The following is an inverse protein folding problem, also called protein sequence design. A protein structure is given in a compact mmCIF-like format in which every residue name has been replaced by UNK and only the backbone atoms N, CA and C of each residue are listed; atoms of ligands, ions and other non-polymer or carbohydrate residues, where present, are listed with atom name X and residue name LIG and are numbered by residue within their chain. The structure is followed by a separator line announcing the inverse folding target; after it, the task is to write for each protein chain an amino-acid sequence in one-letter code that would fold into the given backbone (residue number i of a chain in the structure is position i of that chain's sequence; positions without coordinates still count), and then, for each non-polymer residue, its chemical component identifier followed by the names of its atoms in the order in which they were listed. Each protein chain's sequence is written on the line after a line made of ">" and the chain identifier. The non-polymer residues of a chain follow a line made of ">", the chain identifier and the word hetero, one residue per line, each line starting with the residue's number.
data_IF_721053819411
#
_entry.id   IF_721053819411
#
_cell.length_a   1.000
_cell.length_b   1.000
_cell.length_c   1.000
_cell.angle_alpha   90.00
_cell.angle_beta   90.00
_cell.angle_gamma   90.00
#
_symmetry.space_group_name_H-M   'P 1'
#
loop_
_entity.id
_entity.type
_entity.pdbx_description
1 polymer ?
#
# COMPACT_ATOMS: atom_id res chain seq x y z
N UNK A 1 17.77 -34.33 -36.17
CA UNK A 1 16.43 -33.73 -35.58
C UNK A 1 16.27 -33.42 -33.85
N UNK A 2 16.76 -32.40 -33.34
CA UNK A 2 17.13 -32.52 -31.72
C UNK A 2 16.05 -31.78 -31.30
N UNK A 3 14.92 -32.54 -30.44
CA UNK A 3 13.63 -32.15 -30.05
C UNK A 3 14.42 -31.43 -28.78
N UNK A 4 14.17 -30.22 -28.30
CA UNK A 4 14.48 -29.64 -27.13
C UNK A 4 13.20 -29.95 -26.34
N UNK A 5 13.53 -30.52 -25.18
CA UNK A 5 12.85 -30.69 -23.84
C UNK A 5 11.69 -29.68 -23.80
N UNK A 6 10.71 -29.83 -23.69
CA UNK A 6 9.52 -28.99 -23.12
C UNK A 6 9.82 -28.39 -22.00
N UNK A 7 10.48 -26.88 -21.59
CA UNK A 7 10.04 -26.47 -20.05
C UNK A 7 8.48 -27.07 -20.17
N UNK A 8 8.78 -27.34 -18.33
CA UNK A 8 7.53 -27.81 -17.43
C UNK A 8 6.96 -26.35 -17.54
N UNK A 9 5.53 -26.19 -18.07
CA UNK A 9 4.65 -24.84 -17.71
C UNK A 9 5.07 -24.86 -16.68
N UNK A 10 3.67 -23.53 -16.07
CA UNK A 10 4.14 -22.67 -14.83
C UNK A 10 3.30 -23.54 -13.97
N UNK A 11 4.49 -24.65 -12.63
CA UNK A 11 3.76 -25.12 -11.65
C UNK A 11 3.02 -24.30 -10.68
N UNK A 12 1.75 -24.45 -10.30
CA UNK A 12 0.90 -23.50 -9.32
C UNK A 12 1.43 -23.79 -7.92
N UNK A 13 2.59 -24.77 -7.55
CA UNK A 13 3.06 -25.02 -6.56
C UNK A 13 4.22 -23.98 -6.56
N UNK A 14 4.44 -22.89 -6.52
CA UNK A 14 5.54 -21.63 -6.62
C UNK A 14 4.79 -21.06 -5.30
N UNK A 15 6.03 -20.86 -4.52
CA UNK A 15 5.77 -19.42 -3.29
C UNK A 15 5.31 -18.26 -3.89
N UNK A 16 4.38 -17.77 -3.54
CA UNK A 16 3.50 -16.67 -3.57
C UNK A 16 4.78 -15.52 -3.11
N UNK A 17 4.70 -14.46 -4.52
CA UNK A 17 5.70 -13.88 -5.02
C UNK A 17 5.69 -13.10 -3.29
N UNK A 18 6.66 -12.79 -2.66
CA UNK A 18 7.36 -11.92 -0.91
C UNK A 18 8.81 -11.70 -1.22
N UNK A 19 8.98 -10.85 -0.23
CA UNK A 19 10.37 -10.45 0.24
C UNK A 19 10.10 -10.14 1.27
N UNK A 20 10.71 -10.84 2.54
CA UNK A 20 10.64 -11.20 3.94
C UNK A 20 11.58 -9.98 4.60
N UNK A 21 12.91 -10.20 3.97
CA UNK A 21 13.72 -8.93 4.26
C UNK A 21 13.60 -7.83 4.28
N UNK A 22 12.43 -7.52 2.96
CA UNK A 22 12.02 -6.02 2.78
C UNK A 22 10.57 -5.70 3.37
N UNK A 23 10.15 -6.96 4.18
CA UNK A 23 9.37 -6.24 5.46
C UNK A 23 9.58 -6.04 6.55
N UNK A 24 10.73 -6.97 6.81
CA UNK A 24 11.43 -6.60 7.90
C UNK A 24 12.29 -5.56 8.22
N UNK A 25 12.60 -5.15 6.89
CA UNK A 25 13.34 -3.65 7.18
C UNK A 25 12.30 -2.58 6.94
N UNK A 26 11.42 -2.87 6.49
CA UNK A 26 9.78 -1.86 6.49
C UNK A 26 9.68 -1.80 7.65
N UNK A 27 9.33 -2.72 8.78
CA UNK A 27 8.69 -2.96 10.08
C UNK A 27 9.77 -2.35 11.12
N UNK A 28 11.25 -2.62 11.13
CA UNK A 28 12.17 -1.84 11.87
C UNK A 28 12.29 -0.75 11.54
N UNK A 29 12.56 0.10 10.75
CA UNK A 29 12.60 1.54 9.81
C UNK A 29 11.33 2.15 11.20
N UNK A 30 10.36 1.62 10.61
CA UNK A 30 8.90 1.87 11.30
C UNK A 30 9.10 2.17 12.75
N UNK A 31 9.54 1.16 13.61
CA UNK A 31 9.89 1.18 14.84
C UNK A 31 10.64 1.99 15.45
N UNK A 32 11.39 2.15 14.56
CA UNK A 32 12.57 3.22 14.74
C UNK A 32 13.06 4.99 14.79
N UNK A 33 11.81 5.14 13.68
CA UNK A 33 11.53 6.48 13.33
C UNK A 33 10.10 6.83 12.64
N UNK A 34 9.68 8.14 13.44
CA UNK A 34 8.33 8.69 12.92
C UNK A 34 8.40 9.07 11.33
N UNK A 35 9.32 9.80 10.80
CA UNK A 35 9.28 9.84 9.84
C UNK A 35 9.11 8.77 8.93
N UNK A 36 9.98 7.43 9.48
CA UNK A 36 9.99 6.18 8.62
C UNK A 36 8.31 5.96 8.36
N UNK A 37 7.81 5.81 9.30
CA UNK A 37 6.34 5.79 9.60
C UNK A 37 5.27 6.39 8.54
N UNK A 38 5.76 7.67 8.33
CA UNK A 38 5.12 8.83 7.61
C UNK A 38 5.26 8.42 6.10
N UNK A 39 6.54 8.17 5.83
CA UNK A 39 6.77 7.54 4.32
C UNK A 39 6.51 6.10 3.99
N UNK A 40 6.43 5.22 4.63
CA UNK A 40 6.23 3.57 4.27
C UNK A 40 4.22 3.75 4.03
N UNK A 41 3.76 4.63 4.76
CA UNK A 41 2.09 4.35 5.02
C UNK A 41 1.68 4.95 3.73
N UNK A 42 2.17 6.01 3.32
CA UNK A 42 2.34 6.81 1.58
C UNK A 42 2.23 5.81 0.48
N UNK A 43 3.07 4.30 0.30
CA UNK A 43 3.60 3.68 -0.42
C UNK A 43 2.58 2.50 -0.26
N UNK A 44 2.18 1.67 1.06
CA UNK A 44 1.48 0.81 1.35
C UNK A 44 0.91 0.53 2.80
N UNK A 45 -0.30 -0.41 2.31
CA UNK A 45 -1.35 -1.19 3.66
C UNK A 45 -0.69 -2.47 4.15
N UNK A 46 -1.48 -2.76 5.56
CA UNK A 46 -0.72 -3.71 6.07
C UNK A 46 -1.27 -5.33 4.97
N UNK A 47 -2.18 -5.08 4.24
CA UNK A 47 -2.75 -6.14 3.31
C UNK A 47 -1.73 -6.49 2.52
N UNK A 48 -0.99 -5.66 1.98
CA UNK A 48 0.58 -5.57 1.43
C UNK A 48 1.49 -6.63 1.87
N UNK A 49 1.85 -7.03 3.04
CA UNK A 49 2.77 -8.14 4.31
C UNK A 49 1.87 -9.36 3.07
N UNK A 50 3.36 -10.28 3.02
CA UNK A 50 3.08 -11.10 3.03
C UNK A 50 2.61 -12.10 4.55
N UNK A 51 3.77 -11.91 5.28
CA UNK A 51 3.39 -12.21 6.74
C UNK A 51 2.08 -12.00 7.50
N UNK A 52 1.73 -12.85 8.29
CA UNK A 52 0.33 -12.03 8.68
C UNK A 52 0.70 -11.76 9.87
N UNK A 53 1.73 -11.98 10.94
CA UNK A 53 2.40 -11.25 12.04
C UNK A 53 2.89 -10.06 11.27
N UNK A 54 3.24 -9.36 10.15
CA UNK A 54 3.80 -8.44 9.64
C UNK A 54 2.64 -7.52 9.66
N UNK A 55 1.60 -7.52 9.10
CA UNK A 55 0.39 -6.70 8.82
C UNK A 55 0.01 -6.76 10.06
N UNK A 56 -0.08 -7.46 11.11
CA UNK A 56 -0.51 -7.08 12.63
C UNK A 56 0.39 -6.10 13.51
N UNK A 57 1.65 -6.55 13.21
CA UNK A 57 2.97 -5.03 13.45
C UNK A 57 2.70 -3.81 13.14
N UNK A 58 2.46 -3.89 11.63
CA UNK A 58 2.13 -2.61 10.21
C UNK A 58 1.23 -1.94 11.13
N UNK A 59 0.13 -2.91 11.34
CA UNK A 59 -1.25 -2.13 11.60
C UNK A 59 -1.39 -1.44 12.84
N UNK A 60 -0.80 -2.13 14.08
CA UNK A 60 -0.27 -1.43 15.23
C UNK A 60 0.68 -0.19 15.20
N UNK A 61 1.24 -0.05 15.08
CA UNK A 61 2.28 1.49 14.13
C UNK A 61 1.37 1.76 13.73
N UNK A 62 0.94 1.86 12.49
CA UNK A 62 0.23 2.66 12.18
C UNK A 62 -1.09 3.57 13.19
N UNK A 63 -2.20 2.75 14.03
CA UNK A 63 -2.75 2.94 15.01
C UNK A 63 -2.61 3.71 16.04
N UNK A 64 -1.03 3.62 16.72
CA UNK A 64 -0.18 4.17 17.63
C UNK A 64 0.26 5.53 17.08
N UNK A 65 0.77 5.82 15.60
CA UNK A 65 1.19 6.88 15.23
C UNK A 65 0.25 7.12 14.90
N UNK A 66 -1.06 7.37 14.42
CA UNK A 66 -2.30 8.02 13.95
C UNK A 66 -2.73 8.71 15.39
N UNK A 67 -2.61 7.82 16.52
CA UNK A 67 -3.52 8.40 17.45
C UNK A 67 -2.20 9.70 18.63
N UNK A 68 -1.20 9.49 17.77
CA UNK A 68 0.25 10.61 18.52
C UNK A 68 1.11 9.94 19.24
N UNK A 69 0.47 8.68 19.58
CA UNK A 69 1.25 7.38 20.54
C UNK A 69 2.43 7.42 19.85
N UNK A 70 3.73 7.03 21.23
CA UNK A 70 5.27 6.42 20.59
C UNK A 70 4.94 5.44 20.19
N UNK A 71 5.32 5.06 18.67
CA UNK A 71 5.15 3.57 18.01
C UNK A 71 6.68 2.83 17.98
N UNK A 72 7.35 2.53 19.03
CA UNK A 72 8.21 1.77 19.57
C UNK A 72 8.53 0.60 19.45
N UNK A 73 9.41 -0.68 20.21
CA UNK A 73 9.14 -1.63 20.20
C UNK A 73 8.02 -2.10 21.36
N UNK A 74 8.07 -1.09 22.50
CA UNK A 74 8.04 -1.56 23.77
C UNK A 74 6.13 -1.03 23.76
N UNK A 75 6.42 -0.25 22.97
CA UNK A 75 4.49 0.45 23.01
C UNK A 75 3.89 -0.51 22.33
N UNK A 76 4.52 -1.09 20.95
CA UNK A 76 3.98 -2.01 19.68
C UNK A 76 3.32 -3.17 20.23
N UNK A 77 4.51 -3.68 20.86
CA UNK A 77 4.25 -5.28 21.67
C UNK A 77 3.26 -5.22 23.08
N UNK A 78 2.87 -3.76 23.95
CA UNK A 78 1.69 -3.82 25.09
C UNK A 78 0.40 -3.78 24.40
N UNK A 79 0.62 -2.85 23.15
CA UNK A 79 -0.68 -2.59 22.28
C UNK A 79 -1.47 -3.99 21.65
N UNK A 80 0.12 -4.99 21.26
CA UNK A 80 -0.54 -6.46 20.70
C UNK A 80 -0.95 -6.92 22.07
N UNK A 81 -0.28 -7.03 22.90
CA UNK A 81 -0.60 -8.31 24.09
C UNK A 81 -1.92 -7.92 24.78
N UNK A 82 -2.19 -6.74 24.72
CA UNK A 82 -3.89 -6.02 24.76
C UNK A 82 -5.21 -6.53 24.07
N UNK A 83 -3.95 -6.88 22.79
CA UNK A 83 -5.65 -7.33 22.07
C UNK A 83 -5.32 -8.85 21.59
N UNK A 84 -4.13 -9.38 22.10
CA UNK A 84 -4.32 -10.98 22.46
C UNK A 84 -3.10 -11.44 20.73
N UNK A 85 -2.48 -10.00 20.56
CA UNK A 85 -2.24 -10.79 19.30
C UNK A 85 -0.64 -11.03 19.00
N UNK A 86 0.15 -10.48 20.39
CA UNK A 86 1.19 -10.05 20.55
C UNK A 86 2.23 -12.03 20.25
N UNK A 87 1.69 -12.96 20.61
CA UNK A 87 2.14 -14.05 19.83
C UNK A 87 2.53 -14.59 18.36
N UNK A 88 1.10 -13.59 17.35
CA UNK A 88 1.10 -14.24 16.37
C UNK A 88 1.58 -13.34 15.82
N UNK A 89 1.97 -12.56 16.16
CA UNK A 89 3.09 -11.27 15.67
C UNK A 89 4.45 -11.27 16.01
N UNK A 90 4.81 -12.46 16.47
CA UNK A 90 6.06 -12.95 16.83
C UNK A 90 7.12 -13.35 18.17
N UNK A 91 6.11 -12.20 19.13
CA UNK A 91 6.48 -12.04 20.19
C UNK A 91 7.17 -10.83 20.32
N UNK A 92 7.76 -10.51 21.94
CA UNK A 92 8.87 -8.93 22.38
C UNK A 92 10.11 -9.21 21.42
N UNK A 93 10.46 -10.35 21.68
CA UNK A 93 11.83 -10.89 21.02
C UNK A 93 12.01 -11.10 19.77
N UNK A 94 11.06 -10.80 18.61
CA UNK A 94 10.75 -10.42 17.20
C UNK A 94 10.63 -9.17 17.19
N UNK A 95 9.92 -8.47 17.76
CA UNK A 95 9.96 -7.33 17.60
C UNK A 95 11.12 -6.31 18.15
N UNK A 96 11.97 -6.81 18.99
CA UNK A 96 13.59 -6.17 18.87
C UNK A 96 14.39 -6.82 17.97
N UNK A 97 14.56 -8.08 17.37
CA UNK A 97 15.05 -8.59 16.38
C UNK A 97 14.57 -7.48 14.87
N UNK A 98 13.46 -7.00 14.73
CA UNK A 98 13.20 -6.11 13.64
C UNK A 98 14.19 -5.30 13.74
N UNK A 99 14.23 -4.36 14.83
CA UNK A 99 15.74 -3.46 14.77
C UNK A 99 16.88 -3.87 14.21
N UNK A 100 16.97 -4.79 14.94
CA UNK A 100 18.79 -5.47 14.23
C UNK A 100 18.82 -5.24 12.88
N UNK A 101 17.72 -5.35 12.06
CA UNK A 101 17.44 -5.79 10.59
C UNK A 101 17.54 -4.22 9.70
N UNK A 102 17.53 -3.72 10.43
CA UNK A 102 17.82 -1.91 9.79
C UNK A 102 18.81 -1.28 9.22
N UNK A 103 18.93 -1.40 8.19
CA UNK A 103 20.58 -0.86 7.60
C UNK A 103 20.70 0.51 7.41
N UNK A 104 19.40 1.09 6.99
CA UNK A 104 19.62 2.04 7.42
C UNK A 104 18.11 2.81 6.75
N UNK A 105 17.36 3.69 7.82
CA UNK A 105 15.86 4.11 8.19
C UNK A 105 15.60 4.84 6.97
N UNK A 106 16.48 5.56 6.25
CA UNK A 106 16.21 6.86 5.25
C UNK A 106 15.83 5.77 4.02
N UNK A 107 15.92 4.71 3.78
CA UNK A 107 15.92 3.68 2.90
C UNK A 107 14.26 3.22 3.10
N UNK A 108 13.50 3.23 4.28
CA UNK A 108 12.12 2.92 4.31
C UNK A 108 11.23 2.55 3.06
N UNK A 109 10.95 3.78 2.52
CA UNK A 109 9.90 4.00 1.13
C UNK A 109 10.56 3.19 0.26
N UNK A 110 11.97 3.14 -0.01
CA UNK A 110 12.57 2.10 -1.19
C UNK A 110 12.34 0.58 -0.65
N UNK A 111 12.44 0.09 0.31
CA UNK A 111 11.78 -1.03 0.84
C UNK A 111 10.28 -1.31 0.69
N UNK A 112 9.51 -0.08 1.10
CA UNK A 112 7.93 -0.34 1.01
C UNK A 112 7.53 -0.74 -0.43
N UNK A 113 8.28 -0.13 -1.19
CA UNK A 113 7.88 -0.30 -2.85
C UNK A 113 8.35 -1.69 -3.12
N UNK A 114 9.39 -2.28 -2.46
CA UNK A 114 9.38 -3.64 -2.84
C UNK A 114 8.39 -4.31 -2.54
N UNK A 115 7.81 -4.03 -1.48
CA UNK A 115 6.65 -4.90 -0.56
C UNK A 115 5.20 -4.29 -1.37
N UNK A 116 5.45 -3.70 -2.06
CA UNK A 116 4.34 -3.11 -2.77
C UNK A 116 4.13 -3.93 -3.87
N UNK A 117 5.29 -3.87 -4.42
CA UNK A 117 5.23 -4.73 -5.93
C UNK A 117 5.00 -6.23 -5.92
N UNK A 118 5.88 -6.99 -4.83
CA UNK A 118 5.35 -7.97 -4.61
C UNK A 118 4.36 -8.58 -4.01
N UNK A 119 3.38 -7.64 -3.65
CA UNK A 119 1.70 -7.21 -3.38
C UNK A 119 0.96 -7.63 -4.40
N UNK A 120 1.44 -6.46 -5.24
CA UNK A 120 0.68 -6.63 -7.00
C UNK A 120 0.89 -7.85 -7.50
N UNK A 121 2.39 -8.45 -7.65
CA UNK A 121 2.51 -9.95 -8.32
C UNK A 121 1.36 -10.68 -7.31
N UNK A 122 1.10 -11.12 -5.98
CA UNK A 122 0.64 -12.09 -5.41
C UNK A 122 -0.93 -11.95 -5.68
N UNK A 123 -1.30 -10.57 -5.67
CA UNK A 123 -2.88 -9.86 -6.48
C UNK A 123 -2.86 -11.10 -8.25
N UNK A 124 -2.21 -10.25 -8.76
CA UNK A 124 -2.39 -10.62 -10.15
C UNK A 124 -2.16 -12.56 -10.12
N UNK A 125 -1.19 -13.01 -9.40
CA UNK A 125 -1.22 -14.53 -9.42
C UNK A 125 -2.58 -14.87 -8.86
N UNK A 126 -3.58 -14.64 -7.95
CA UNK A 126 -4.88 -14.68 -7.15
C UNK A 126 -6.13 -14.46 -8.31
N UNK A 127 -5.67 -13.12 -9.05
CA UNK A 127 -6.63 -13.11 -10.06
C UNK A 127 -6.84 -14.08 -11.25
N UNK A 128 -5.12 -14.54 -11.63
CA UNK A 128 -5.22 -15.47 -12.47
C UNK A 128 -5.52 -16.88 -12.07
N UNK A 129 -5.59 -17.11 -11.18
CA UNK A 129 -6.20 -18.62 -10.74
C UNK A 129 -7.61 -17.99 -10.29
N UNK A 130 -8.28 -17.44 -9.65
CA UNK A 130 -9.65 -16.57 -9.99
C UNK A 130 -10.32 -16.59 -11.75
N UNK A 131 -9.59 -16.18 -12.35
CA UNK A 131 -9.84 -16.04 -14.12
C UNK A 131 -10.05 -17.66 -14.48
N UNK A 132 -9.26 -18.32 -13.89
CA UNK A 132 -8.73 -20.28 -14.85
C UNK A 132 -10.25 -20.68 -14.37
N UNK A 133 -10.39 -20.72 -13.22
CA UNK A 133 -11.51 -20.76 -12.19
C UNK A 133 -13.44 -20.91 -12.77
N UNK A 134 -13.62 -19.63 -13.27
CA UNK A 134 -14.38 -19.07 -14.45
C UNK A 134 -14.65 -19.40 -15.28
N UNK A 135 -13.36 -20.00 -16.49
CA UNK A 135 -13.20 -20.31 -17.43
C UNK A 135 -13.87 -22.13 -17.01
N UNK A 136 -12.95 -22.93 -16.32
CA UNK A 136 -13.33 -24.24 -15.87
C UNK A 136 -14.74 -24.47 -15.98
N UNK A 137 -15.23 -23.49 -14.59
CA UNK A 137 -16.79 -23.16 -14.42
C UNK A 137 -17.62 -23.41 -15.36
N UNK A 138 -17.44 -22.52 -15.93
CA UNK A 138 -18.30 -22.29 -17.62
C UNK A 138 -19.74 -21.91 -17.08
N UNK A 139 -20.00 -21.57 -15.77
CA UNK A 139 -21.39 -21.27 -15.63
C UNK A 139 -21.96 -19.90 -15.78
N UNK A 140 -22.83 -19.72 -16.95
CA UNK A 140 -24.16 -18.34 -17.32
C UNK A 140 -23.25 -18.41 -18.78
N UNK A 141 -23.65 -17.39 -19.28
CA UNK A 141 -23.54 -16.86 -20.40
C UNK A 141 -21.76 -16.62 -20.68
N UNK A 142 -21.10 -16.96 -21.64
CA UNK A 142 -19.37 -16.13 -22.14
C UNK A 142 -19.63 -15.16 -21.79
N UNK A 143 -20.32 -14.20 -21.85
CA UNK A 143 -20.35 -12.79 -22.25
C UNK A 143 -19.60 -12.26 -20.80
N UNK A 144 -20.98 -13.06 -19.69
CA UNK A 144 -20.59 -12.46 -18.48
C UNK A 144 -19.48 -13.09 -17.60
N UNK A 145 -18.82 -13.99 -18.48
CA UNK A 145 -17.90 -15.16 -17.78
C UNK A 145 -16.79 -13.88 -18.36
N UNK A 146 -16.33 -13.37 -19.13
CA UNK A 146 -15.62 -12.18 -19.71
C UNK A 146 -14.92 -11.43 -19.43
N UNK A 147 -16.41 -10.79 -19.40
CA UNK A 147 -16.67 -9.75 -18.13
C UNK A 147 -16.43 -9.84 -17.04
N UNK A 148 -16.50 -10.79 -15.94
CA UNK A 148 -15.99 -10.97 -14.65
C UNK A 148 -14.82 -11.25 -14.60
N UNK A 149 -14.00 -11.78 -15.57
CA UNK A 149 -12.90 -11.94 -15.69
C UNK A 149 -11.51 -10.43 -16.17
N UNK A 150 -12.48 -9.58 -16.94
CA UNK A 150 -11.80 -8.33 -17.30
C UNK A 150 -11.69 -7.40 -16.39
N UNK A 151 -12.80 -7.61 -15.37
CA UNK A 151 -12.85 -6.87 -13.94
C UNK A 151 -11.97 -7.49 -12.95
N UNK A 152 -12.24 -8.37 -12.46
CA UNK A 152 -11.06 -9.35 -11.68
C UNK A 152 -9.69 -9.01 -12.22
N UNK A 153 -9.10 -8.92 -13.42
CA UNK A 153 -7.88 -8.39 -14.06
C UNK A 153 -7.94 -6.84 -13.58
N UNK A 154 -8.92 -6.27 -13.72
CA UNK A 154 -8.74 -4.46 -13.17
C UNK A 154 -8.96 -4.40 -12.27
N UNK A 155 -9.11 -5.05 -10.88
CA UNK A 155 -9.00 -4.31 -9.75
C UNK A 155 -7.69 -4.62 -8.99
N UNK A 156 -6.56 -5.76 -9.98
CA UNK A 156 -5.40 -5.72 -9.61
C UNK A 156 -4.72 -4.42 -10.34
N UNK A 157 -5.33 -3.80 -11.05
CA UNK A 157 -3.99 -2.28 -11.22
C UNK A 157 -4.88 -0.99 -10.54
N UNK A 158 -5.90 -1.05 -10.28
CA UNK A 158 -6.72 0.12 -9.30
C UNK A 158 -6.39 0.43 -7.97
N UNK A 159 -6.16 -0.46 -7.40
CA UNK A 159 -5.84 -0.71 -6.10
C UNK A 159 -4.91 0.69 -5.71
N UNK A 160 -3.60 0.78 -6.65
CA UNK A 160 -2.65 1.07 -6.63
C UNK A 160 -3.07 2.60 -7.20
N UNK A 161 -4.24 3.03 -7.76
CA UNK A 161 -4.46 4.63 -8.13
C UNK A 161 -5.36 4.81 -7.55
N UNK A 162 -5.72 4.34 -7.00
CA UNK A 162 -7.54 4.98 -5.68
C UNK A 162 -6.83 5.98 -4.99
N UNK A 163 -5.92 6.37 -4.82
CA UNK A 163 -5.01 7.42 -4.05
C UNK A 163 -4.74 8.87 -5.02
N UNK A 164 -4.75 8.56 -6.11
CA UNK A 164 -4.45 10.00 -6.70
C UNK A 164 -5.63 10.46 -7.47
N UNK A 165 -6.73 10.03 -6.98
CA UNK A 165 -8.05 10.66 -7.27
C UNK A 165 -8.86 11.80 -6.31
N UNK A 166 -7.70 13.11 -6.51
CA UNK A 166 -8.09 14.67 -5.66
C UNK A 166 -10.00 14.33 -6.44
N UNK A 167 -10.80 14.33 -5.83
CA UNK A 167 -12.44 14.44 -5.90
C UNK A 167 -12.33 15.48 -6.99
N UNK A 168 -12.92 15.65 -8.14
CA UNK A 168 -12.81 16.94 -8.89
C UNK A 168 -13.42 18.39 -8.69
N UNK A 169 -14.27 18.00 -7.07
CA UNK A 169 -14.73 18.65 -6.65
C UNK A 169 -13.54 19.58 -5.78
N UNK A 170 -12.42 19.72 -5.52
CA UNK A 170 -11.23 20.30 -4.88
C UNK A 170 -10.45 20.91 -6.05
N UNK A 171 -10.50 20.29 -7.04
CA UNK A 171 -9.94 21.25 -8.03
C UNK A 171 -10.55 22.31 -8.15
N UNK A 172 -11.92 22.30 -8.81
CA UNK A 172 -12.75 23.19 -9.10
C UNK A 172 -12.48 24.32 -8.19
N UNK A 173 -13.10 24.14 -6.92
CA UNK A 173 -12.64 24.89 -5.87
C UNK A 173 -11.52 26.12 -5.89
N UNK A 174 -10.33 25.43 -6.26
CA UNK A 174 -8.84 26.14 -6.59
C UNK A 174 -8.76 26.77 -7.70
N UNK A 175 -9.64 26.61 -8.93
CA UNK A 175 -9.93 27.01 -10.07
C UNK A 175 -10.64 28.13 -9.63
N UNK A 176 -11.95 28.07 -9.24
CA UNK A 176 -12.91 29.13 -8.97
C UNK A 176 -12.14 30.25 -8.02
N UNK A 177 -11.76 30.23 -7.00
CA UNK A 177 -10.49 30.97 -6.51
C UNK A 177 -9.48 31.81 -7.27
N UNK A 178 -9.23 31.52 -8.21
CA UNK A 178 -7.79 31.77 -9.28
C UNK A 178 -8.70 33.56 -10.36
N UNK A 179 -10.25 32.18 -10.52
CA UNK A 179 -11.11 32.68 -11.29
C UNK A 179 -11.37 34.30 -10.98
N UNK A 180 -12.00 34.35 -9.49
CA UNK A 180 -12.59 35.18 -8.94
C UNK A 180 -11.23 36.64 -8.57
N UNK A 181 -9.99 36.17 -8.07
CA UNK A 181 -9.02 36.94 -8.25
C UNK A 181 -8.41 37.27 -9.44
N UNK A 182 -8.74 36.88 -10.65
CA UNK A 182 -8.36 37.39 -12.06
C UNK A 182 -9.57 38.30 -12.30
N UNK A 183 -10.88 38.55 -11.84
CA UNK A 183 -12.34 39.40 -12.27
C UNK A 183 -12.44 40.43 -11.19
N UNK A 184 -11.18 40.40 -10.02
CA UNK A 184 -11.57 41.25 -9.52
C UNK A 184 -11.42 43.23 -9.96
N UNK A 185 -11.85 43.97 -10.22
CA UNK A 185 -11.91 45.25 -11.12
C UNK A 185 -10.41 45.78 -10.45
N UNK A 186 -9.39 46.04 -10.77
CA UNK A 186 -8.48 47.45 -10.42
C UNK A 186 -9.15 48.52 -9.98
N UNK A 187 -9.11 49.36 -9.07
CA UNK A 187 -9.57 50.21 -8.71
C UNK A 187 -8.33 50.96 -8.89
N UNK A 188 -8.97 52.22 -9.69
CA UNK A 188 -8.08 52.69 -10.23
C UNK A 188 -7.97 54.23 -9.00
N UNK A 189 -6.80 54.44 -8.81
CA UNK A 189 -5.91 55.19 -7.71
C UNK A 189 -6.96 57.39 -7.91
N UNK A 190 -7.99 57.29 -6.94
CA UNK A 190 -8.78 58.92 -7.08
C UNK A 190 -8.07 60.07 -7.96
N UNK A 191 -8.60 60.36 -8.57
CA UNK A 191 -8.63 62.00 -9.01
C UNK A 191 -9.12 62.77 -7.80
N UNK A 192 -7.68 63.88 -7.73
CA UNK A 192 -8.09 65.01 -6.72
C UNK A 192 -9.00 66.10 -7.28
N UNK A 193 -9.44 66.65 -6.61
CA UNK A 193 -10.67 67.55 -7.32
C UNK A 193 -9.50 69.13 -7.38
N UNK A 194 -10.11 69.41 -8.19
CA UNK A 194 -8.96 71.08 -8.17
C UNK A 194 -9.90 72.00 -7.80
N UNK A 195 -9.33 73.04 -7.06
CA UNK A 195 -9.59 74.32 -6.17
C UNK A 195 -11.11 74.89 -6.61
#
# INVERSE_FOLDING_TARGET
>A
MSSAPAEPGPSLDRNPPQDIDAEKSVLGAMLSSKDAIADVVEEIKGVDFYRPGHELIFNTITDLYGRGDPADTVTTADALDRRGELERAGGRLYLAELLTNVTVTANAAYYAKIVAEKAVLRRLVEASIRIAQMGYQGQGEVADIVDAAQQTLYDVSTRKTSEEYHPLSELFESTFDELEAIEAPRRAPGGRPPS
#
